data_IF_574117600968
#
_entry.id   IF_574117600968
#
_cell.length_a   1.000
_cell.length_b   1.000
_cell.length_c   1.000
_cell.angle_alpha   90.00
_cell.angle_beta   90.00
_cell.angle_gamma   90.00
#
_symmetry.space_group_name_H-M   'P 1'
#
loop_
_entity.id
_entity.type
_entity.pdbx_description
1 polymer ?
#
# COMPACT_ATOMS: atom_id res chain seq x y z
N UNK A 1 -1.19 14.86 -5.90
CA UNK A 1 -2.27 15.30 -6.17
C UNK A 1 -3.31 14.85 -4.98
N UNK A 2 -4.00 15.24 -3.82
CA UNK A 2 -4.52 14.79 -3.29
C UNK A 2 -6.31 14.48 -3.79
N UNK A 3 -6.47 13.21 -3.61
CA UNK A 3 -7.92 12.90 -3.32
C UNK A 3 -8.72 12.10 -2.51
N UNK A 4 -10.13 12.17 -2.27
CA UNK A 4 -10.92 11.31 -1.16
C UNK A 4 -11.64 10.68 -2.11
N UNK A 5 -11.33 9.30 -1.55
CA UNK A 5 -12.09 8.77 -1.94
C UNK A 5 -12.60 7.88 -0.71
N UNK A 6 -14.02 8.45 -0.73
CA UNK A 6 -14.97 8.83 0.76
C UNK A 6 -13.62 8.74 2.07
N UNK A 7 -14.19 8.20 2.93
CA UNK A 7 -13.52 8.90 3.96
C UNK A 7 -12.05 8.54 3.72
N UNK A 8 -11.23 8.13 2.89
CA UNK A 8 -10.00 7.44 2.58
C UNK A 8 -9.17 9.00 1.31
N UNK A 9 -8.24 9.58 2.67
CA UNK A 9 -7.25 10.31 1.65
C UNK A 9 -6.55 9.58 0.79
N UNK A 10 -6.26 10.22 -0.81
CA UNK A 10 -4.91 9.08 -1.21
C UNK A 10 -4.73 10.11 -2.51
N UNK A 11 -3.05 10.20 -2.57
CA UNK A 11 -2.34 10.42 -3.29
C UNK A 11 -1.95 10.01 -4.17
N UNK A 12 -1.75 10.80 -5.19
CA UNK A 12 -1.55 10.30 -6.39
C UNK A 12 -0.33 11.09 -7.17
N UNK A 13 0.47 10.21 -7.46
CA UNK A 13 2.25 10.78 -8.08
C UNK A 13 2.34 10.52 -8.93
N UNK A 14 2.58 11.32 -10.20
CA UNK A 14 2.69 10.97 -11.57
C UNK A 14 3.81 12.11 -12.20
N UNK A 15 5.17 11.77 -11.27
CA UNK A 15 6.71 11.96 -11.97
C UNK A 15 7.16 10.88 -11.25
N UNK A 16 8.52 10.61 -12.15
CA UNK A 16 9.60 9.66 -12.00
C UNK A 16 10.41 10.37 -10.61
N UNK A 17 10.39 11.91 -10.05
CA UNK A 17 11.29 12.16 -9.14
C UNK A 17 10.07 11.90 -7.99
N UNK A 18 9.00 12.26 -8.11
CA UNK A 18 8.07 12.18 -7.21
C UNK A 18 8.32 10.14 -6.58
N UNK A 19 8.18 9.46 -7.39
CA UNK A 19 8.25 8.10 -7.53
C UNK A 19 9.10 7.63 -6.91
N UNK A 20 10.27 8.21 -7.12
CA UNK A 20 11.77 7.71 -6.57
C UNK A 20 11.41 8.10 -4.88
N UNK A 21 11.35 8.93 -4.49
CA UNK A 21 11.29 10.07 -3.46
C UNK A 21 10.52 8.94 -2.24
N UNK A 22 9.30 8.21 -3.16
CA UNK A 22 8.47 7.18 -2.26
C UNK A 22 9.48 5.44 -2.22
N UNK A 23 9.21 5.15 -2.89
CA UNK A 23 9.97 4.18 -3.72
C UNK A 23 11.44 3.53 -3.12
N UNK A 24 12.06 4.67 -2.82
CA UNK A 24 13.51 4.63 -2.77
C UNK A 24 13.94 5.30 -1.69
N UNK A 25 13.26 5.96 -1.51
CA UNK A 25 14.29 7.49 -0.15
C UNK A 25 12.99 7.37 0.92
N UNK A 26 12.33 7.10 1.35
CA UNK A 26 10.93 6.85 2.00
C UNK A 26 10.18 5.66 1.91
N UNK A 27 10.73 4.52 1.27
CA UNK A 27 10.35 2.88 0.70
C UNK A 27 9.78 2.47 2.20
N UNK A 28 10.35 2.23 3.37
CA UNK A 28 9.62 1.42 4.31
C UNK A 28 8.24 2.14 5.06
N UNK A 29 8.47 3.49 4.64
CA UNK A 29 6.83 4.38 4.93
C UNK A 29 5.70 3.91 4.17
N UNK A 30 5.98 4.08 2.95
CA UNK A 30 5.12 3.59 2.13
C UNK A 30 5.05 2.10 1.12
N UNK A 31 5.85 1.19 2.51
CA UNK A 31 5.73 -0.14 1.94
C UNK A 31 4.69 -0.71 2.34
N UNK A 32 3.72 -0.98 3.76
CA UNK A 32 2.72 -1.17 3.92
C UNK A 32 1.48 -1.07 3.02
N UNK A 33 0.85 -2.16 2.65
CA UNK A 33 -0.47 -1.79 2.07
C UNK A 33 -2.22 -1.32 2.19
N UNK A 34 -2.46 -0.48 1.62
CA UNK A 34 -4.18 0.05 1.64
C UNK A 34 -5.41 -0.81 2.95
N UNK A 35 -5.44 -0.37 3.42
CA UNK A 35 -6.88 -0.92 4.42
C UNK A 35 -7.81 -2.36 3.71
N UNK A 36 -7.58 -3.29 4.67
CA UNK A 36 -8.68 -4.49 4.04
C UNK A 36 -9.92 -4.18 3.39
N UNK A 37 -10.42 -4.35 2.00
CA UNK A 37 -11.60 -4.60 2.27
C UNK A 37 -11.82 -6.07 2.10
N UNK A 38 -13.34 -6.18 2.81
CA UNK A 38 -13.77 -7.33 3.09
C UNK A 38 -13.49 -8.26 2.00
N UNK A 39 -14.31 -8.35 1.45
CA UNK A 39 -14.18 -8.82 -0.37
C UNK A 39 -12.77 -9.63 -0.35
N UNK A 40 -11.80 -8.62 -0.55
CA UNK A 40 -10.14 -9.17 -0.98
C UNK A 40 -9.71 -9.78 0.08
N UNK A 41 -10.14 -10.15 1.38
CA UNK A 41 -9.63 -10.87 2.52
C UNK A 41 -10.40 -12.01 2.02
N UNK A 42 -11.04 -12.49 1.61
CA UNK A 42 -11.54 -13.79 1.55
C UNK A 42 -11.00 -14.44 0.30
N UNK A 43 -10.87 -13.76 -1.05
CA UNK A 43 -9.84 -13.97 -2.11
C UNK A 43 -8.34 -14.17 -2.06
N UNK A 44 -7.86 -13.51 -0.93
CA UNK A 44 -6.23 -13.61 -1.27
C UNK A 44 -5.94 -14.12 0.49
N UNK A 45 -6.97 -14.97 0.86
CA UNK A 45 -6.41 -15.66 1.85
C UNK A 45 -6.13 -14.82 3.44
N UNK A 46 -7.04 -13.86 3.20
CA UNK A 46 -6.82 -12.74 4.34
C UNK A 46 -5.32 -11.86 4.38
N UNK A 47 -5.56 -11.68 3.16
CA UNK A 47 -3.94 -11.05 2.96
C UNK A 47 -2.69 -11.56 3.22
N UNK A 48 -2.31 -12.87 2.77
CA UNK A 48 -1.29 -13.31 3.33
C UNK A 48 -0.78 -13.75 2.05
N UNK A 49 -0.76 -13.09 1.01
CA UNK A 49 0.06 -13.22 -0.23
C UNK A 49 1.08 -11.96 -0.01
N UNK A 50 2.56 -12.44 -0.47
CA UNK A 50 3.29 -11.32 -0.93
C UNK A 50 3.27 -10.06 -1.41
N UNK A 51 2.11 -9.91 -1.86
CA UNK A 51 1.91 -8.66 -2.90
C UNK A 51 0.87 -7.96 -2.18
N UNK A 52 -0.18 -8.57 -1.27
CA UNK A 52 -1.45 -7.75 -0.45
C UNK A 52 -1.06 -8.02 1.02
N UNK A 53 -0.48 -8.48 1.59
CA UNK A 53 0.03 -8.54 3.13
C UNK A 53 0.51 -6.79 3.37
N UNK A 54 -0.06 -6.76 4.61
CA UNK A 54 0.39 -5.38 5.04
C UNK A 54 2.30 -5.33 5.37
N UNK A 55 2.73 -4.41 5.22
CA UNK A 55 4.58 -4.61 6.27
C UNK A 55 4.28 -5.05 7.42
N UNK A 56 5.00 -6.19 7.42
CA UNK A 56 4.62 -6.38 8.78
C UNK A 56 5.84 -7.39 9.17
N UNK A 57 6.38 -8.48 10.26
CA UNK A 57 6.97 -9.72 10.15
C UNK A 57 6.85 -10.46 9.31
N UNK A 58 5.29 -10.90 8.72
CA UNK A 58 5.36 -11.80 8.22
C UNK A 58 5.43 -11.97 6.80
N UNK A 59 4.96 -10.29 6.61
CA UNK A 59 5.58 -10.02 4.88
C UNK A 59 7.45 -9.75 5.06
N UNK A 60 8.30 -10.01 6.04
CA UNK A 60 9.69 -9.99 6.28
C UNK A 60 10.24 -11.27 5.94
N UNK A 61 9.60 -12.02 6.26
CA UNK A 61 9.63 -13.73 6.13
C UNK A 61 10.00 -13.88 5.08
#
# INVERSE_FOLDING_TARGET
MLLHLGSFPVVVVSSAEAAAQLFKTHDLAFSSRPPKLIAYGKLLYNYKDVGSAPYAEYWRQ
#
